data_IF_000173812520
#
_entry.id   IF_000173812520
#
_cell.length_a   1.000
_cell.length_b   1.000
_cell.length_c   1.000
_cell.angle_alpha   90.00
_cell.angle_beta   90.00
_cell.angle_gamma   90.00
#
_symmetry.space_group_name_H-M   'P 1'
#
loop_
_entity.id
_entity.type
_entity.pdbx_description
1 polymer ?
#
# COMPACT_ATOMS: atom_id res chain seq x y z
N UNK A 1 8.15 -18.42 -7.02
CA UNK A 1 8.75 -17.61 -7.35
C UNK A 1 9.16 -16.53 -6.52
N UNK A 2 10.95 -16.71 -7.08
CA UNK A 2 11.67 -15.69 -6.37
C UNK A 2 11.71 -13.99 -6.97
N UNK A 3 11.91 -12.98 -6.12
CA UNK A 3 12.49 -11.95 -7.54
C UNK A 3 12.35 -10.48 -6.03
N UNK A 4 12.81 -9.80 -6.70
CA UNK A 4 12.89 -8.06 -5.80
C UNK A 4 11.26 -7.80 -5.92
N UNK A 5 10.85 -6.86 -5.11
CA UNK A 5 9.44 -6.70 -5.17
C UNK A 5 9.34 -4.79 -6.16
N UNK A 6 9.69 -5.25 -7.44
CA UNK A 6 9.39 -4.07 -8.34
C UNK A 6 7.94 -4.01 -9.14
N UNK A 7 7.66 -3.47 -9.44
CA UNK A 7 6.70 -3.28 -10.12
C UNK A 7 6.28 -4.34 -11.04
N UNK A 8 7.19 -4.38 -11.70
CA UNK A 8 6.60 -5.73 -12.38
C UNK A 8 6.67 -6.80 -11.90
N UNK A 9 7.37 -7.49 -10.84
CA UNK A 9 7.00 -8.50 -9.98
C UNK A 9 5.93 -8.47 -9.43
N UNK A 10 5.83 -7.35 -9.15
CA UNK A 10 4.39 -7.30 -8.48
C UNK A 10 3.20 -7.35 -9.19
N UNK A 11 2.98 -6.88 -10.53
CA UNK A 11 2.32 -7.36 -11.55
C UNK A 11 2.25 -8.68 -12.05
N UNK A 12 3.20 -9.21 -11.91
CA UNK A 12 2.71 -11.23 -12.04
C UNK A 12 2.62 -11.76 -11.20
N UNK A 13 2.24 -11.35 -9.77
CA UNK A 13 1.56 -12.05 -8.62
C UNK A 13 0.25 -11.27 -8.60
N UNK A 14 -0.40 -9.97 -8.51
CA UNK A 14 -1.36 -8.92 -7.83
C UNK A 14 -2.02 -8.52 -9.41
N UNK A 15 -1.35 -8.57 -10.65
CA UNK A 15 -1.77 -7.92 -11.42
C UNK A 15 -1.98 -6.10 -11.21
N UNK A 16 -1.24 -5.80 -9.92
CA UNK A 16 -1.30 -4.44 -10.16
C UNK A 16 0.26 -3.96 -10.31
N UNK A 17 0.16 -3.54 -11.59
CA UNK A 17 1.77 -2.96 -11.97
C UNK A 17 2.46 -1.52 -11.10
N UNK A 18 2.48 -1.34 -9.50
CA UNK A 18 2.42 -0.50 -8.64
C UNK A 18 3.61 -0.92 -8.11
N UNK A 19 4.84 -0.07 -7.95
CA UNK A 19 6.02 -0.61 -6.78
C UNK A 19 5.63 -0.76 -5.56
N UNK A 20 6.40 -2.45 -5.23
CA UNK A 20 5.92 -3.02 -3.71
C UNK A 20 5.78 -2.14 -2.65
N UNK A 21 6.49 -0.93 -2.57
CA UNK A 21 6.65 0.25 -1.38
C UNK A 21 5.36 0.96 -1.67
N UNK A 22 5.11 1.56 -3.00
CA UNK A 22 3.53 2.28 -2.73
C UNK A 22 2.21 1.63 -2.60
N UNK A 23 2.64 0.01 -3.09
CA UNK A 23 1.21 -1.36 -2.61
C UNK A 23 1.46 -1.17 -1.06
N UNK A 24 2.30 -1.08 -0.55
CA UNK A 24 2.77 -1.12 0.63
C UNK A 24 1.91 0.09 1.85
N UNK A 25 2.41 1.05 1.14
CA UNK A 25 1.89 2.65 1.61
C UNK A 25 0.34 2.64 1.32
N UNK A 26 -0.41 2.02 0.48
CA UNK A 26 -1.90 2.26 0.03
C UNK A 26 -2.32 1.26 1.18
N UNK A 27 -1.79 0.02 1.34
CA UNK A 27 -2.30 -0.89 2.24
C UNK A 27 -2.21 -0.88 3.71
N UNK A 28 -1.44 0.11 4.16
CA UNK A 28 -1.62 0.98 5.06
C UNK A 28 -2.25 2.08 5.28
N UNK A 29 -3.07 2.71 4.59
CA UNK A 29 -3.66 3.61 4.41
C UNK A 29 -3.00 4.82 4.33
N UNK A 30 -1.99 4.84 3.59
CA UNK A 30 -0.94 5.59 3.62
C UNK A 30 -1.02 6.80 1.89
N UNK A 31 -0.40 7.52 1.59
CA UNK A 31 -0.48 7.79 0.28
C UNK A 31 1.19 8.32 -0.30
N UNK A 32 1.09 7.23 -1.10
CA UNK A 32 2.90 7.28 -1.72
C UNK A 32 3.07 8.62 -1.83
N UNK A 33 4.24 9.52 -1.58
CA UNK A 33 4.58 10.95 -1.88
C UNK A 33 5.26 10.89 -3.24
N UNK A 34 5.09 11.29 -4.52
CA UNK A 34 5.38 11.23 -5.71
C UNK A 34 7.13 12.08 -5.38
N UNK A 35 8.38 11.91 -5.79
CA UNK A 35 9.18 12.88 -5.69
C UNK A 35 8.95 14.34 -6.63
N UNK A 36 9.06 15.39 -5.69
CA UNK A 36 8.41 16.09 -5.97
C UNK A 36 9.57 17.53 -5.89
N UNK A 37 9.44 18.73 -6.96
CA UNK A 37 10.54 20.11 -6.32
C UNK A 37 10.38 20.91 -5.09
N UNK A 38 11.45 21.17 -4.21
CA UNK A 38 11.22 22.09 -3.16
C UNK A 38 9.88 23.19 -3.80
N UNK A 39 9.50 23.23 -4.17
CA UNK A 39 7.73 23.77 -4.75
C UNK A 39 7.17 23.45 -3.74
N UNK A 40 6.59 24.09 -2.54
CA UNK A 40 5.09 23.17 -1.82
C UNK A 40 4.48 22.91 -2.50
N UNK A 41 3.62 21.27 -2.38
CA UNK A 41 2.39 21.53 -2.71
C UNK A 41 1.10 21.94 -2.65
N UNK A 42 0.28 22.17 -3.58
CA UNK A 42 -0.98 23.45 -3.13
C UNK A 42 -2.05 22.58 -2.56
N UNK A 43 -2.33 22.99 -1.55
CA UNK A 43 -3.69 22.74 -0.87
C UNK A 43 -4.65 23.22 -1.29
N UNK A 44 -6.17 22.62 -1.30
CA UNK A 44 -7.47 22.55 -1.90
C UNK A 44 -8.42 22.52 -0.44
N UNK A 45 -9.31 23.20 0.04
CA UNK A 45 -10.46 22.57 0.70
C UNK A 45 -11.65 22.77 -0.60
N UNK A 46 -12.14 21.37 -0.44
CA UNK A 46 -13.93 21.22 -0.74
C UNK A 46 -14.91 21.20 0.34
N UNK A 47 -16.06 22.01 -0.31
CA UNK A 47 -17.03 22.05 0.39
C UNK A 47 -17.82 20.41 0.70
N UNK A 48 -17.45 19.45 0.00
CA UNK A 48 -17.52 18.27 0.54
C UNK A 48 -16.82 17.48 1.20
N UNK A 49 -16.27 18.25 1.88
CA UNK A 49 -15.60 17.84 3.62
C UNK A 49 -14.12 16.89 3.33
N UNK A 50 -13.30 17.30 2.48
CA UNK A 50 -12.11 16.73 1.90
C UNK A 50 -10.96 17.87 1.72
N UNK A 51 -10.12 18.04 1.83
CA UNK A 51 -8.85 17.98 1.47
C UNK A 51 -8.41 17.68 -0.15
N UNK A 52 -7.78 18.24 -1.30
CA UNK A 52 -7.08 17.87 -1.88
C UNK A 52 -6.07 18.38 -1.88
N UNK A 53 -4.61 17.45 -2.01
CA UNK A 53 -3.48 17.70 -2.06
C UNK A 53 -2.86 17.30 -3.30
N UNK A 54 -2.58 18.65 -4.17
CA UNK A 54 -1.78 18.09 -5.74
C UNK A 54 -0.44 18.48 -5.94
N UNK A 55 0.54 17.56 -6.09
CA UNK A 55 1.57 17.33 -6.27
C UNK A 55 2.16 17.20 -7.54
N UNK A 56 2.87 18.30 -7.95
CA UNK A 56 3.07 18.37 -9.57
C UNK A 56 5.05 17.65 -9.60
N UNK A 57 5.23 16.11 -10.20
CA UNK A 57 6.53 15.81 -10.00
C UNK A 57 7.68 15.99 -10.70
N UNK A 58 9.02 15.73 -10.80
CA UNK A 58 9.59 15.86 -11.27
C UNK A 58 10.17 15.43 -12.76
N UNK A 59 8.92 14.77 -12.87
CA UNK A 59 8.95 13.81 -13.75
C UNK A 59 8.01 13.75 -14.96
N UNK A 60 7.25 14.86 -14.99
CA UNK A 60 6.28 15.16 -15.91
C UNK A 60 4.97 14.19 -15.36
N UNK A 61 4.82 13.90 -13.83
CA UNK A 61 3.73 13.27 -13.42
C UNK A 61 2.89 13.96 -12.16
N UNK A 62 1.99 13.98 -11.89
CA UNK A 62 1.01 14.51 -10.90
C UNK A 62 0.28 13.43 -10.38
N UNK A 63 0.16 14.10 -8.77
CA UNK A 63 -0.52 13.19 -7.91
C UNK A 63 -1.63 14.22 -6.98
N UNK A 64 -2.43 13.47 -7.09
CA UNK A 64 -3.24 14.08 -6.16
C UNK A 64 -4.23 13.02 -5.63
N UNK A 65 -3.88 13.65 -4.01
CA UNK A 65 -4.32 13.24 -2.52
C UNK A 65 -5.88 13.85 -1.88
N UNK A 66 -6.69 12.62 -1.55
CA UNK A 66 -7.80 13.77 -0.98
C UNK A 66 -7.71 12.67 0.20
N UNK A 67 -8.24 13.54 1.56
CA UNK A 67 -7.83 13.82 2.62
C UNK A 67 -9.31 14.41 3.62
N UNK A 68 -9.86 13.71 4.62
CA UNK A 68 -10.69 13.86 5.14
C UNK A 68 -10.07 13.98 6.35
N UNK A 69 -10.59 14.93 7.67
CA UNK A 69 -10.80 14.62 8.73
C UNK A 69 -11.30 13.46 9.48
N UNK A 70 -10.91 12.67 10.53
CA UNK A 70 -11.84 11.20 10.93
C UNK A 70 -13.09 12.35 11.47
N UNK A 71 -14.24 11.12 11.24
CA UNK A 71 -15.16 11.63 11.70
C UNK A 71 -15.44 12.19 13.21
N UNK A 72 -15.12 11.65 14.19
CA UNK A 72 -14.62 11.91 15.64
C UNK A 72 -14.02 13.18 16.17
N UNK A 73 -13.43 13.82 14.91
CA UNK A 73 -12.31 14.96 15.15
C UNK A 73 -12.93 16.14 14.09
N UNK A 74 -14.11 16.38 13.41
CA UNK A 74 -14.68 17.52 13.23
C UNK A 74 -15.23 18.57 13.75
N UNK A 75 -15.13 18.13 15.41
CA UNK A 75 -15.61 19.15 16.02
C UNK A 75 -13.93 20.11 16.16
N UNK A 76 -12.69 19.77 16.13
CA UNK A 76 -11.33 19.73 16.51
C UNK A 76 -10.58 21.24 15.88
N UNK A 77 -10.28 21.49 16.24
CA UNK A 77 -9.48 23.14 15.32
C UNK A 77 -8.60 22.05 14.28
N UNK A 78 -8.33 23.00 13.18
CA UNK A 78 -7.59 22.20 12.03
C UNK A 78 -6.25 21.54 12.10
N UNK A 79 -5.87 22.11 12.74
CA UNK A 79 -4.33 21.79 13.74
C UNK A 79 -4.37 20.31 14.13
N UNK A 80 -5.51 20.09 14.88
CA UNK A 80 -5.58 18.82 15.89
C UNK A 80 -6.45 17.78 15.24
N UNK A 81 -6.80 17.62 14.19
CA UNK A 81 -7.53 17.04 13.08
C UNK A 81 -6.61 16.02 12.62
N UNK A 82 -6.85 14.63 12.59
CA UNK A 82 -6.08 13.69 12.21
C UNK A 82 -7.29 13.34 10.88
N UNK A 83 -6.16 13.04 9.96
CA UNK A 83 -6.25 13.43 8.90
C UNK A 83 -6.20 11.89 7.80
N UNK A 84 -7.67 11.27 7.21
CA UNK A 84 -7.57 9.99 6.70
C UNK A 84 -7.01 10.08 5.17
N UNK A 85 -6.32 9.40 4.22
CA UNK A 85 -6.60 9.14 2.89
C UNK A 85 -7.80 8.59 2.77
N UNK A 86 -8.26 9.23 1.67
CA UNK A 86 -9.44 8.61 0.25
C UNK A 86 -9.54 8.71 -0.70
N UNK A 87 -8.62 9.03 -1.27
CA UNK A 87 -7.80 8.69 -2.75
C UNK A 87 -7.05 8.86 -3.15
N UNK A 88 -6.22 8.46 -3.68
CA UNK A 88 -4.76 8.84 -4.72
C UNK A 88 -4.91 8.33 -6.06
N UNK A 89 -4.68 9.54 -6.86
CA UNK A 89 -4.70 9.50 -8.01
C UNK A 89 -3.32 9.90 -8.82
N UNK A 90 -2.79 9.26 -9.88
CA UNK A 90 -1.72 9.48 -10.25
C UNK A 90 -1.55 9.27 -11.78
N UNK A 91 -1.50 10.68 -12.86
CA UNK A 91 -1.09 10.44 -13.57
C UNK A 91 0.29 10.87 -14.24
N UNK A 92 0.19 10.39 -15.47
CA UNK A 92 1.98 11.01 -16.29
C UNK A 92 1.45 11.18 -17.52
N UNK A 93 1.94 12.05 -17.76
CA UNK A 93 1.66 12.58 -19.41
C UNK A 93 0.35 12.28 -20.19
N UNK A 94 -0.82 12.33 -19.36
CA UNK A 94 -1.99 12.35 -19.53
C UNK A 94 -2.46 11.29 -19.24
N UNK A 95 -1.88 10.13 -19.02
CA UNK A 95 -2.34 9.03 -18.39
C UNK A 95 -2.37 9.00 -17.40
N UNK A 96 -3.68 8.12 -16.53
CA UNK A 96 -3.68 8.03 -15.83
C UNK A 96 -2.79 5.86 -15.01
N UNK A 97 -1.88 6.35 -14.50
CA UNK A 97 -1.01 5.26 -14.11
C UNK A 97 -1.81 4.32 -13.13
N UNK A 98 -2.39 5.02 -11.83
CA UNK A 98 -3.13 4.10 -11.13
C UNK A 98 -4.30 5.31 -10.14
N UNK A 99 -5.65 4.68 -9.89
CA UNK A 99 -6.49 5.64 -8.75
C UNK A 99 -6.65 4.19 -7.90
N UNK A 100 -6.29 4.77 -6.80
CA UNK A 100 -6.90 4.05 -5.31
C UNK A 100 -7.72 4.97 -4.57
N UNK A 101 -8.81 3.74 -4.42
CA UNK A 101 -9.90 4.40 -3.05
C UNK A 101 -9.52 3.78 -1.99
N UNK A 102 -9.67 4.70 -0.80
CA UNK A 102 -9.59 3.78 0.77
C UNK A 102 -10.80 4.02 1.11
N UNK A 103 -11.49 2.81 1.88
CA UNK A 103 -12.80 2.92 2.04
C UNK A 103 -13.16 2.36 3.34
N UNK A 104 -13.95 2.79 4.02
CA UNK A 104 -14.06 1.71 5.38
C UNK A 104 -13.20 2.04 6.30
N UNK A 105 -12.69 3.15 6.93
CA UNK A 105 -11.88 3.57 7.91
C UNK A 105 -12.18 2.58 9.44
N UNK A 106 -11.47 2.29 9.85
CA UNK A 106 -11.99 1.46 11.01
C UNK A 106 -10.21 1.58 12.21
N UNK A 107 -10.50 2.11 13.63
CA UNK A 107 -9.69 1.24 14.48
C UNK A 107 -9.02 0.03 14.11
N UNK A 108 -7.45 0.05 14.24
CA UNK A 108 -6.49 -1.25 14.33
C UNK A 108 -6.72 -1.12 15.97
N UNK A 109 -6.59 -2.26 16.65
CA UNK A 109 -6.17 -2.16 17.57
C UNK A 109 -5.31 -2.99 17.71
N UNK A 110 -3.95 -2.52 18.96
CA UNK A 110 -2.89 -2.94 18.98
C UNK A 110 -2.67 -4.38 19.66
N UNK A 111 -1.76 -5.52 18.87
CA UNK A 111 -1.77 -6.59 19.53
C UNK A 111 -1.37 -6.45 21.04
N UNK A 112 -1.71 -7.44 22.05
CA UNK A 112 -0.97 -7.53 23.40
C UNK A 112 0.55 -8.44 23.09
N UNK A 113 1.08 -8.95 24.22
CA UNK A 113 1.96 -10.19 24.03
C UNK A 113 1.31 -11.36 23.58
N UNK A 114 2.13 -12.18 22.65
CA UNK A 114 1.58 -13.82 22.43
C UNK A 114 2.93 -14.12 23.32
N UNK A 115 1.43 -15.06 24.69
CA UNK A 115 2.04 -16.25 25.54
C UNK A 115 1.78 -17.36 24.54
N UNK A 116 3.02 -17.83 24.97
CA UNK A 116 2.90 -19.59 24.73
C UNK A 116 2.05 -20.17 25.67
N UNK A 117 0.54 -21.02 25.37
CA UNK A 117 -0.10 -21.46 25.77
C UNK A 117 0.30 -22.46 27.48
N UNK A 118 1.38 -23.14 26.75
CA UNK A 118 1.98 -23.79 27.36
C UNK A 118 3.16 -23.63 28.56
N UNK A 119 3.20 -22.10 28.48
CA UNK A 119 4.40 -21.08 29.37
C UNK A 119 5.76 -21.79 29.18
N UNK A 120 5.96 -22.32 28.58
CA UNK A 120 7.54 -22.32 27.95
C UNK A 120 8.37 -21.79 27.69
N UNK A 121 7.92 -20.94 26.34
CA UNK A 121 8.65 -19.85 25.96
C UNK A 121 8.41 -18.53 26.60
N UNK A 122 9.52 -17.77 26.91
CA UNK A 122 8.85 -16.25 27.26
C UNK A 122 7.88 -15.54 26.52
N UNK A 123 7.32 -15.11 26.92
CA UNK A 123 6.38 -13.99 25.71
C UNK A 123 6.68 -12.75 24.98
N UNK A 124 6.65 -13.13 23.39
CA UNK A 124 6.94 -12.35 22.51
C UNK A 124 6.21 -11.27 22.64
N UNK A 125 6.81 -9.52 22.79
CA UNK A 125 6.06 -8.43 23.03
C UNK A 125 5.65 -7.97 21.67
N UNK A 126 5.07 -7.33 21.40
CA UNK A 126 4.43 -6.28 20.18
C UNK A 126 5.75 -5.50 19.43
N UNK A 127 5.53 -5.84 18.60
CA UNK A 127 6.84 -4.88 17.12
C UNK A 127 7.08 -3.78 17.58
N UNK A 128 6.03 -3.22 17.89
CA UNK A 128 5.92 -1.58 18.21
C UNK A 128 4.66 -0.92 19.14
N UNK A 129 5.14 0.31 19.03
CA UNK A 129 4.62 1.30 19.76
C UNK A 129 2.68 0.95 19.63
N UNK A 130 1.59 1.32 20.34
CA UNK A 130 0.54 1.32 20.90
C UNK A 130 0.64 2.44 20.07
N UNK A 131 -0.57 2.06 18.75
CA UNK A 131 -0.89 2.94 17.89
C UNK A 131 -2.55 3.53 17.43
N UNK A 132 -3.35 4.19 17.31
CA UNK A 132 -4.53 4.52 17.29
C UNK A 132 -5.00 5.13 15.96
N UNK A 133 -4.37 4.48 15.01
CA UNK A 133 -4.72 4.66 13.50
C UNK A 133 -5.70 4.26 12.98
N UNK A 134 -6.51 5.02 11.97
CA UNK A 134 -7.49 4.28 11.69
C UNK A 134 -7.14 4.15 10.20
N UNK A 135 -7.33 2.72 9.51
CA UNK A 135 -7.11 1.95 8.11
C UNK A 135 -8.26 1.42 7.81
N UNK A 136 -7.84 1.55 6.27
CA UNK A 136 -9.22 1.74 5.62
C UNK A 136 -9.18 -0.21 5.69
N UNK A 137 -10.06 -0.51 5.74
CA UNK A 137 -10.80 -1.62 5.17
C UNK A 137 -11.02 -2.52 4.05
N UNK A 138 -11.49 -1.55 2.98
CA UNK A 138 -11.13 -1.53 1.64
C UNK A 138 -10.44 -0.78 1.11
N UNK A 139 -9.74 -1.32 -0.02
CA UNK A 139 -8.83 -0.45 -0.72
C UNK A 139 -9.02 -1.11 -1.94
N UNK A 140 -9.16 0.08 -3.42
CA UNK A 140 -9.89 -0.80 -4.46
C UNK A 140 -8.89 0.13 -5.37
N UNK A 141 -7.89 -0.42 -6.35
CA UNK A 141 -6.82 -0.16 -7.23
C UNK A 141 -6.74 -0.62 -8.17
N UNK A 142 -7.28 0.43 -9.37
CA UNK A 142 -7.68 0.52 -10.54
C UNK A 142 -6.35 1.02 -11.27
N UNK A 143 -6.24 0.30 -12.32
CA UNK A 143 -4.68 0.65 -13.29
C UNK A 143 -5.40 0.72 -15.33
N UNK A 144 -5.73 1.62 -15.47
CA UNK A 144 -6.39 1.98 -16.67
C UNK A 144 -5.41 1.20 -17.66
N UNK A 145 -4.26 1.06 -17.67
CA UNK A 145 -3.19 0.03 -18.82
C UNK A 145 -2.53 -1.04 -18.08
N UNK A 146 -2.73 -2.26 -17.66
CA UNK A 146 -3.32 -2.98 -18.63
C UNK A 146 -4.94 -3.89 -18.11
N UNK A 147 -5.46 -2.43 -17.62
CA UNK A 147 -7.22 -2.77 -17.41
C UNK A 147 -6.94 -3.87 -16.15
N UNK A 148 -6.46 -3.28 -15.02
CA UNK A 148 -6.29 -4.20 -13.69
C UNK A 148 -7.18 -3.71 -12.65
N UNK A 149 -8.22 -4.48 -11.92
CA UNK A 149 -9.18 -3.89 -10.72
C UNK A 149 -8.82 -4.51 -9.97
N UNK A 150 -8.20 -4.42 -8.70
CA UNK A 150 -8.35 -5.39 -7.56
C UNK A 150 -8.60 -4.59 -6.40
N UNK A 151 -9.34 -5.13 -5.83
CA UNK A 151 -9.85 -5.28 -4.52
C UNK A 151 -9.14 -5.69 -3.50
N UNK A 152 -8.77 -5.20 -2.37
CA UNK A 152 -8.13 -5.56 -0.78
C UNK A 152 -9.01 -5.30 0.01
N UNK A 153 -9.25 -6.18 0.77
CA UNK A 153 -10.48 -6.30 2.10
C UNK A 153 -10.18 -6.72 2.63
N UNK A 154 -10.06 -6.33 3.78
CA UNK A 154 -9.23 -6.60 5.82
C UNK A 154 -10.60 -7.29 6.63
N UNK A 155 -10.56 -8.48 6.55
CA UNK A 155 -11.38 -8.99 7.54
C UNK A 155 -10.70 -8.68 9.15
N UNK A 156 -9.72 -9.02 9.16
CA UNK A 156 -8.66 -8.54 10.60
C UNK A 156 -7.51 -8.16 10.09
N UNK A 157 -7.74 -7.07 11.02
CA UNK A 157 -6.15 -5.96 11.21
C UNK A 157 -5.98 -5.75 12.89
N UNK A 158 -4.51 -5.84 12.79
CA UNK A 158 -4.00 -6.20 14.20
C UNK A 158 -2.95 -5.10 14.06
N UNK A 159 -2.81 -3.90 14.56
CA UNK A 159 -1.41 -3.23 14.90
C UNK A 159 -0.20 -3.33 15.42
N UNK A 160 1.04 -3.61 15.03
CA UNK A 160 2.29 -4.13 15.54
C UNK A 160 2.11 -5.65 16.16
N UNK A 161 1.81 -6.41 15.44
CA UNK A 161 1.56 -8.10 15.65
C UNK A 161 2.58 -8.36 16.70
N UNK A 162 2.70 -9.44 17.64
CA UNK A 162 4.15 -9.80 18.03
C UNK A 162 4.79 -10.59 17.08
N UNK A 163 6.24 -10.46 16.17
CA UNK A 163 6.79 -11.20 15.15
C UNK A 163 7.87 -12.35 15.75
N UNK A 164 7.61 -13.53 15.96
CA UNK A 164 8.29 -14.66 15.87
C UNK A 164 8.97 -14.57 15.46
N UNK A 165 10.38 -15.12 15.99
CA UNK A 165 12.22 -15.48 14.63
C UNK A 165 11.18 -15.82 13.53
N UNK A 166 12.32 -15.38 12.48
CA UNK A 166 11.50 -16.31 10.96
C UNK A 166 10.55 -15.69 10.55
N UNK A 167 9.58 -14.90 11.25
CA UNK A 167 8.33 -14.30 10.89
C UNK A 167 8.20 -14.18 8.72
N UNK A 168 9.78 -13.30 8.77
CA UNK A 168 9.58 -12.79 7.02
C UNK A 168 10.62 -13.55 6.60
N UNK A 169 11.02 -14.54 7.20
CA UNK A 169 11.29 -16.02 6.61
C UNK A 169 11.36 -17.04 5.89
N UNK A 170 10.73 -16.78 4.41
CA UNK A 170 10.44 -18.30 3.64
C UNK A 170 11.25 -19.16 3.38
N UNK A 171 11.65 -20.29 3.60
CA UNK A 171 12.20 -21.61 3.32
C UNK A 171 11.31 -22.18 1.81
N UNK A 172 11.96 -22.26 1.26
CA UNK A 172 11.17 -23.60 0.22
C UNK A 172 10.74 -24.22 0.78
N UNK A 173 9.68 -24.69 0.16
CA UNK A 173 8.91 -26.23 0.69
C UNK A 173 9.91 -27.20 -0.01
N UNK A 174 9.76 -28.12 0.46
CA UNK A 174 10.38 -28.94 0.56
C UNK A 174 10.45 -30.06 -0.77
N UNK A 175 11.29 -30.54 -1.62
CA UNK A 175 11.25 -30.80 -3.09
C UNK A 175 10.58 -29.47 -4.46
N UNK A 176 10.95 -28.65 -3.73
CA UNK A 176 10.89 -27.43 -4.84
C UNK A 176 11.66 -26.80 -5.04
N UNK A 177 12.86 -26.42 -6.34
CA UNK A 177 13.30 -25.48 -6.34
C UNK A 177 12.59 -23.71 -6.96
N UNK A 178 13.43 -22.51 -6.37
CA UNK A 178 12.59 -21.41 -6.53
C UNK A 178 12.68 -21.38 -7.94
N UNK A 179 11.90 -20.53 -8.87
CA UNK A 179 12.20 -20.01 -10.22
C UNK A 179 12.26 -18.27 -9.79
N UNK A 180 13.75 -17.99 -10.26
CA UNK A 180 13.86 -16.39 -9.87
C UNK A 180 13.22 -15.70 -11.03
N UNK A 181 12.43 -14.43 -10.52
CA UNK A 181 11.68 -14.19 -11.53
C UNK A 181 12.54 -12.44 -11.85
N UNK A 182 12.86 -12.33 -12.70
CA UNK A 182 13.38 -11.04 -12.99
C UNK A 182 12.89 -10.41 -14.39
N UNK A 183 12.03 -9.29 -13.90
CA UNK A 183 11.50 -8.50 -15.45
C UNK A 183 11.95 -8.28 -16.37
N UNK A 184 13.57 -8.33 -15.81
CA UNK A 184 15.04 -7.71 -17.05
C UNK A 184 14.85 -8.50 -18.17
N UNK A 185 14.45 -10.42 -17.92
CA UNK A 185 14.45 -11.40 -18.77
C UNK A 185 13.89 -10.66 -20.20
N UNK A 186 14.57 -10.35 -21.17
CA UNK A 186 13.71 -10.62 -22.65
C UNK A 186 13.07 -12.18 -22.90
N UNK A 187 12.09 -11.52 -23.24
CA UNK A 187 10.94 -13.04 -22.94
C UNK A 187 11.73 -13.71 -24.42
N UNK A 188 11.18 -15.25 -23.73
CA UNK A 188 12.07 -15.84 -24.86
C UNK A 188 11.76 -15.53 -26.33
N UNK A 189 13.22 -15.79 -26.87
CA UNK A 189 12.70 -15.50 -28.26
C UNK A 189 11.61 -16.66 -28.95
N UNK A 190 10.86 -16.01 -29.84
CA UNK A 190 9.87 -16.88 -30.27
C UNK A 190 10.42 -18.25 -31.09
N UNK A 191 10.18 -19.22 -30.66
CA UNK A 191 10.78 -19.97 -31.56
C UNK A 191 10.04 -20.61 -32.84
N UNK A 192 11.18 -19.91 -34.11
CA UNK A 192 10.75 -20.48 -35.46
C UNK A 192 9.48 -21.24 -35.53
N UNK A 193 8.39 -21.19 -35.96
CA UNK A 193 7.67 -22.24 -36.30
C UNK A 193 8.93 -23.03 -37.23
N UNK A 194 8.44 -24.52 -37.95
CA UNK A 194 9.15 -25.56 -38.20
C UNK A 194 8.13 -25.62 -39.27
N UNK A 195 9.24 -25.36 -40.38
CA UNK A 195 8.30 -25.50 -41.73
C UNK A 195 7.31 -26.53 -42.04
#
# INVERSE_FOLDING_TARGET
>A
YVGPASACNIARLTTVPVPGGVLVDLLRGEAPVLVHPAAAPTLVWSPDGYWTVHIESTRDAREDIRLAPRPSDWGLPWDRQRLRVLDVRVEQQGYVLYHAELTDHAPAPTAGPRVDPDNIDPPIPPSGPVCDAEIPRKIHVEVPSPEADVRFVYDKLTWNPPLPPGTFEQAPLPGTVPTPVTCDAAPPASRPADP
#
